data_IF_065083957052
#
_entry.id   IF_065083957052
#
_cell.length_a   1.000
_cell.length_b   1.000
_cell.length_c   1.000
_cell.angle_alpha   90.00
_cell.angle_beta   90.00
_cell.angle_gamma   90.00
#
_symmetry.space_group_name_H-M   'P 1'
#
loop_
_entity.id
_entity.type
_entity.pdbx_description
1 polymer ?
#
# COMPACT_ATOMS: atom_id res chain seq x y z
N UNK A 1 22.38 -3.85 7.35
CA UNK A 1 20.79 -3.55 6.93
C UNK A 1 19.81 -4.46 6.44
N UNK A 2 18.92 -5.27 7.32
CA UNK A 2 18.23 -6.30 6.78
C UNK A 2 16.75 -5.71 6.83
N UNK A 3 16.10 -5.66 5.72
CA UNK A 3 14.92 -5.61 5.09
C UNK A 3 14.41 -6.97 4.29
N UNK A 4 13.51 -7.40 5.14
CA UNK A 4 12.63 -8.62 5.19
C UNK A 4 11.24 -8.29 4.65
N UNK A 5 10.65 -8.68 3.67
CA UNK A 5 9.20 -8.68 3.29
C UNK A 5 8.63 -10.20 3.40
N UNK A 6 7.50 -9.97 4.36
CA UNK A 6 6.75 -11.17 4.62
C UNK A 6 5.51 -11.21 5.41
N UNK A 7 4.39 -11.94 4.81
CA UNK A 7 3.50 -12.21 5.59
C UNK A 7 3.18 -11.47 6.50
N UNK A 8 1.58 -10.82 6.58
CA UNK A 8 1.22 -9.98 7.89
C UNK A 8 0.87 -11.21 9.06
N UNK A 9 1.31 -11.20 10.19
CA UNK A 9 0.55 -11.99 11.59
C UNK A 9 -0.43 -11.41 11.97
N UNK A 10 -1.67 -12.20 12.68
CA UNK A 10 -2.51 -11.46 13.45
C UNK A 10 -2.85 -10.20 14.13
N UNK A 11 -1.26 -11.05 15.36
CA UNK A 11 -0.86 -10.28 15.96
C UNK A 11 -0.70 -8.98 15.77
N UNK A 12 -0.40 -8.61 14.30
CA UNK A 12 0.02 -7.52 13.66
C UNK A 12 -0.88 -6.54 13.34
N UNK A 13 -2.10 -6.81 13.28
CA UNK A 13 -3.00 -5.67 12.56
C UNK A 13 -2.80 -4.31 13.20
N UNK A 14 -2.72 -4.14 14.31
CA UNK A 14 -2.91 -2.86 14.88
C UNK A 14 -1.57 -2.17 14.67
N UNK A 15 -0.75 -2.65 14.61
CA UNK A 15 0.76 -2.20 13.57
C UNK A 15 0.46 -1.79 12.52
N UNK A 16 0.10 -2.34 11.20
CA UNK A 16 -0.06 -2.24 10.66
C UNK A 16 -1.24 -1.33 10.06
N UNK A 17 -1.72 -0.72 10.77
CA UNK A 17 -2.98 0.31 11.19
C UNK A 17 -2.29 1.34 11.25
N UNK A 18 -1.12 0.78 12.26
CA UNK A 18 -0.68 2.33 12.78
C UNK A 18 0.69 2.57 11.97
N UNK A 19 1.13 1.77 11.42
CA UNK A 19 2.11 2.52 10.27
C UNK A 19 1.81 3.08 8.95
N UNK A 20 0.24 2.91 8.51
CA UNK A 20 -0.45 3.14 7.38
C UNK A 20 -0.58 4.45 7.94
N UNK A 21 -1.45 4.86 8.99
CA UNK A 21 -1.68 6.49 9.49
C UNK A 21 -0.26 7.18 9.96
N UNK A 22 0.82 6.60 10.25
CA UNK A 22 1.73 7.37 10.47
C UNK A 22 2.60 7.68 8.83
N UNK A 23 2.41 7.14 7.98
CA UNK A 23 3.33 7.27 6.54
C UNK A 23 2.02 8.49 5.71
N UNK A 24 0.76 8.29 6.02
CA UNK A 24 -0.31 9.15 5.79
C UNK A 24 0.18 10.51 6.24
N UNK A 25 0.26 10.28 7.41
CA UNK A 25 0.41 12.25 8.36
C UNK A 25 1.96 12.40 7.93
N UNK A 26 2.91 11.89 8.20
CA UNK A 26 4.34 12.66 7.26
C UNK A 26 4.59 12.83 6.28
N UNK A 27 4.21 12.22 5.65
CA UNK A 27 4.19 11.96 3.91
C UNK A 27 3.51 13.04 3.00
N UNK A 28 2.18 12.59 3.10
CA UNK A 28 0.92 13.09 2.69
C UNK A 28 0.50 14.43 2.65
N UNK A 29 0.81 15.31 4.28
CA UNK A 29 0.72 16.49 4.90
C UNK A 29 0.61 17.56 3.54
N UNK A 30 1.89 17.93 3.11
CA UNK A 30 2.33 18.25 2.01
C UNK A 30 1.46 18.79 0.48
N UNK A 31 0.76 17.79 0.10
CA UNK A 31 -0.02 17.96 -1.02
C UNK A 31 -1.49 17.67 -0.83
N UNK A 32 -1.95 17.64 0.77
CA UNK A 32 -3.34 17.65 1.03
C UNK A 32 -3.47 18.58 2.57
N UNK A 33 -4.79 19.25 2.59
CA UNK A 33 -5.48 20.13 3.70
C UNK A 33 -5.33 19.04 4.94
N UNK A 34 -5.02 19.28 5.89
CA UNK A 34 -5.78 18.41 7.56
C UNK A 34 -6.94 17.71 7.75
N UNK A 35 -7.59 18.49 6.99
CA UNK A 35 -9.31 17.37 6.80
C UNK A 35 -9.10 16.48 6.25
N UNK A 36 -8.06 16.28 5.10
CA UNK A 36 -8.49 15.09 4.00
C UNK A 36 -7.78 14.14 5.04
N UNK A 37 -6.33 14.73 5.33
CA UNK A 37 -5.34 13.77 6.33
C UNK A 37 -6.03 12.96 7.32
N UNK A 38 -7.18 14.14 8.04
CA UNK A 38 -7.59 13.43 9.62
C UNK A 38 -8.85 12.33 9.02
N UNK A 39 -9.33 12.83 7.83
CA UNK A 39 -10.25 11.70 6.77
C UNK A 39 -10.12 10.69 6.76
N UNK A 40 -8.38 10.49 6.64
CA UNK A 40 -8.04 9.49 5.39
C UNK A 40 -7.13 8.62 6.55
N UNK A 41 -6.45 9.16 7.23
CA UNK A 41 -5.61 8.52 8.86
C UNK A 41 -6.11 8.88 10.08
N UNK A 42 -7.11 8.52 10.42
CA UNK A 42 -7.97 9.45 11.83
C UNK A 42 -7.25 8.55 12.87
N UNK A 43 -6.72 9.26 14.00
CA UNK A 43 -6.03 9.13 15.16
C UNK A 43 -6.87 9.28 16.50
N UNK A 44 -7.16 8.02 17.38
CA UNK A 44 -6.03 6.88 17.33
C UNK A 44 -6.91 5.92 16.24
N UNK A 45 -5.76 4.60 16.41
CA UNK A 45 -6.52 3.40 16.16
C UNK A 45 -7.47 3.08 17.05
N UNK A 46 -8.14 2.47 16.40
CA UNK A 46 -9.70 2.02 17.60
C UNK A 46 -9.33 0.22 18.06
N UNK A 47 -9.71 -0.23 18.92
CA UNK A 47 -9.78 -1.57 18.89
C UNK A 47 -10.92 -1.70 17.52
N UNK A 48 -11.97 -0.91 17.69
CA UNK A 48 -13.15 -1.31 16.58
C UNK A 48 -12.58 -1.12 14.79
N UNK A 49 -11.27 -0.40 14.86
CA UNK A 49 -11.05 -0.35 13.46
C UNK A 49 -9.90 -1.43 13.81
N UNK A 50 -9.58 -2.08 14.22
CA UNK A 50 -8.65 -3.45 14.43
C UNK A 50 -9.56 -4.32 13.97
N UNK A 51 -10.90 -4.83 14.80
CA UNK A 51 -11.37 -5.55 14.78
C UNK A 51 -12.34 -5.89 13.16
N UNK A 52 -12.59 -4.62 13.08
CA UNK A 52 -12.71 -4.64 11.26
C UNK A 52 -12.08 -4.89 10.67
N UNK A 53 -10.98 -4.52 10.40
CA UNK A 53 -9.57 -5.09 9.91
C UNK A 53 -9.09 -6.36 9.61
N UNK A 54 -9.49 -6.77 10.62
CA UNK A 54 -9.71 -8.64 10.70
C UNK A 54 -10.07 -9.17 10.29
N UNK A 55 -11.23 -8.35 10.60
CA UNK A 55 -12.67 -9.09 9.46
C UNK A 55 -12.40 -9.87 8.24
N UNK A 56 -11.07 -9.04 7.50
CA UNK A 56 -10.83 -8.81 6.17
C UNK A 56 -11.32 -9.34 5.18
N UNK A 57 -12.37 -8.29 4.68
CA UNK A 57 -13.88 -8.66 3.62
C UNK A 57 -13.25 -8.98 2.12
N UNK A 58 -12.05 -8.38 2.01
CA UNK A 58 -12.01 -8.06 0.85
C UNK A 58 -10.94 -9.42 0.73
N UNK A 59 -10.28 -10.13 1.45
CA UNK A 59 -9.74 -11.04 1.24
C UNK A 59 -8.04 -10.47 0.82
N UNK A 60 -7.65 -9.59 1.02
CA UNK A 60 -6.59 -8.62 0.98
C UNK A 60 -5.45 -9.71 1.48
N UNK A 61 -4.28 -10.38 0.60
CA UNK A 61 -3.11 -10.39 1.05
C UNK A 61 -2.20 -9.33 1.63
N UNK A 62 -2.00 -9.66 2.65
CA UNK A 62 -1.47 -8.26 3.88
C UNK A 62 -0.09 -9.10 4.23
N UNK A 63 1.13 -7.94 3.76
CA UNK A 63 2.33 -7.97 4.06
C UNK A 63 2.84 -6.89 4.97
N UNK A 64 3.74 -7.38 5.70
CA UNK A 64 4.75 -6.35 6.67
C UNK A 64 6.46 -6.34 6.32
N UNK A 65 6.52 -5.16 6.43
CA UNK A 65 8.38 -5.16 6.36
C UNK A 65 8.74 -4.32 7.34
N UNK A 66 10.00 -5.59 7.42
CA UNK A 66 11.02 -5.17 8.58
C UNK A 66 12.00 -5.06 8.29
N UNK A 67 12.62 -3.70 8.72
CA UNK A 67 13.78 -3.38 8.53
C UNK A 67 14.98 -3.44 10.10
N UNK A 68 15.87 -4.32 9.88
CA UNK A 68 16.22 -4.76 11.55
C UNK A 68 15.62 -5.12 12.21
N UNK A 69 14.72 -5.74 12.40
CA UNK A 69 13.36 -6.43 13.18
C UNK A 69 12.64 -5.82 13.43
N UNK A 70 12.40 -4.42 13.17
CA UNK A 70 11.31 -3.25 13.54
C UNK A 70 10.31 -3.46 12.25
N UNK A 71 9.19 -3.41 12.36
CA UNK A 71 8.15 -3.08 11.46
C UNK A 71 7.75 -1.83 10.98
N UNK A 72 8.07 -1.30 9.56
CA UNK A 72 8.11 -0.03 8.96
C UNK A 72 7.49 0.02 8.36
N UNK A 73 7.24 -1.11 7.10
CA UNK A 73 6.11 -0.71 6.41
C UNK A 73 5.23 -1.81 5.81
N UNK A 74 4.29 -1.46 5.39
CA UNK A 74 2.66 -2.60 5.09
C UNK A 74 2.30 -2.84 3.67
N UNK A 75 1.87 -3.62 2.89
CA UNK A 75 1.25 -3.46 1.79
C UNK A 75 0.06 -4.62 1.70
N UNK A 76 -0.59 -4.25 0.53
CA UNK A 76 -2.30 -5.13 0.17
C UNK A 76 -2.10 -5.27 -1.08
N UNK A 77 -2.71 -6.60 -1.37
CA UNK A 77 -2.48 -7.15 -2.65
C UNK A 77 -4.24 -7.91 -2.73
N UNK A 78 -5.53 -7.13 -3.26
CA UNK A 78 -6.20 -7.81 -3.71
C UNK A 78 -6.62 -8.62 -5.07
N UNK A 79 -6.58 -10.04 -5.12
CA UNK A 79 -6.53 -10.60 -6.32
C UNK A 79 -7.38 -10.96 -7.24
N UNK A 80 -8.80 -10.41 -6.84
CA UNK A 80 -10.15 -10.58 -7.57
C UNK A 80 -9.91 -9.28 -8.39
N UNK A 81 -9.56 -8.32 -7.56
CA UNK A 81 -9.41 -6.97 -8.58
C UNK A 81 -8.52 -6.67 -9.27
N UNK A 82 -6.94 -7.24 -8.85
CA UNK A 82 -6.04 -6.70 -9.70
C UNK A 82 -5.14 -6.01 -9.18
N UNK A 83 -5.56 -5.73 -7.70
CA UNK A 83 -5.08 -4.50 -6.89
C UNK A 83 -4.24 -4.65 -6.05
N UNK A 84 -3.05 -3.52 -6.11
CA UNK A 84 -2.13 -3.58 -5.26
C UNK A 84 -3.01 -2.00 -4.60
N UNK A 85 -3.49 -2.61 -3.13
CA UNK A 85 -4.57 -2.20 -2.17
C UNK A 85 -3.85 -1.13 -1.58
N UNK A 86 -2.51 -1.59 -0.79
CA UNK A 86 -1.91 -0.79 -0.16
C UNK A 86 -0.30 -0.62 -0.38
N UNK A 87 0.57 0.38 0.14
CA UNK A 87 1.90 -0.03 -0.13
C UNK A 87 2.36 1.34 0.71
N UNK A 88 2.66 1.72 2.10
CA UNK A 88 2.76 2.39 2.99
C UNK A 88 4.26 2.19 3.84
N UNK A 89 4.98 2.94 3.90
CA UNK A 89 6.24 3.15 4.60
C UNK A 89 6.18 4.33 5.67
N UNK A 90 6.96 4.19 7.16
CA UNK A 90 6.83 5.37 7.60
C UNK A 90 7.65 6.43 7.11
N UNK A 91 7.88 7.34 7.70
CA UNK A 91 8.65 8.50 7.32
C UNK A 91 10.01 8.35 7.71
N UNK A 92 10.37 7.91 8.69
CA UNK A 92 11.95 7.81 9.16
C UNK A 92 12.25 6.71 7.90
N UNK A 93 11.65 5.81 7.54
CA UNK A 93 12.17 4.53 6.65
C UNK A 93 12.08 5.23 5.23
N UNK A 94 11.64 5.66 4.80
CA UNK A 94 11.43 6.30 3.72
C UNK A 94 12.77 6.04 3.40
N UNK A 95 12.65 6.17 1.40
CA UNK A 95 13.93 6.16 0.72
C UNK A 95 14.99 5.42 1.23
N UNK A 96 14.79 3.90 1.78
CA UNK A 96 15.72 2.80 2.10
C UNK A 96 15.23 1.92 0.97
N UNK A 97 14.44 2.13 0.35
CA UNK A 97 13.85 0.98 -0.59
C UNK A 97 12.82 0.15 0.21
N UNK A 98 12.11 0.37 1.41
CA UNK A 98 11.26 -0.78 1.71
C UNK A 98 10.03 -0.64 0.88
N UNK A 99 9.52 0.53 -0.07
CA UNK A 99 8.88 0.82 -0.49
C UNK A 99 8.23 0.24 -1.81
N UNK A 100 9.75 -0.15 -2.38
CA UNK A 100 9.82 -0.87 -3.80
C UNK A 100 10.43 -2.22 -3.46
N UNK A 101 10.33 -2.88 -2.33
CA UNK A 101 10.91 -4.07 -1.93
C UNK A 101 8.91 -4.62 -1.76
N UNK A 102 8.17 -3.84 -1.01
CA UNK A 102 6.86 -4.50 -0.93
C UNK A 102 6.41 -4.31 -2.03
N UNK A 103 6.72 -3.59 -2.68
CA UNK A 103 5.74 -3.63 -4.21
C UNK A 103 6.76 -4.37 -5.09
N UNK A 104 7.42 -5.17 -5.08
CA UNK A 104 8.42 -6.17 -5.77
C UNK A 104 7.41 -6.95 -5.36
N UNK A 105 7.16 -7.64 -4.09
CA UNK A 105 6.67 -8.91 -3.45
C UNK A 105 5.47 -9.15 -4.27
N UNK A 106 4.63 -7.84 -3.88
CA UNK A 106 3.27 -7.64 -4.24
C UNK A 106 3.04 -8.27 -6.45
N UNK A 107 3.88 -7.65 -6.73
CA UNK A 107 4.06 -8.02 -8.09
C UNK A 107 4.37 -9.39 -8.22
N UNK A 108 5.30 -10.02 -7.10
CA UNK A 108 6.01 -11.54 -7.29
C UNK A 108 4.61 -12.45 -6.98
N UNK A 109 3.68 -12.03 -6.40
CA UNK A 109 2.33 -12.65 -5.54
C UNK A 109 1.90 -12.48 -6.88
N UNK A 110 1.06 -11.67 -7.36
CA UNK A 110 0.19 -11.20 -9.22
C UNK A 110 0.66 -12.53 -9.95
N UNK A 111 2.09 -12.55 -9.91
CA UNK A 111 2.66 -12.99 -11.26
C UNK A 111 2.09 -14.65 -10.89
N UNK A 112 2.67 -14.74 -9.35
CA UNK A 112 2.38 -16.23 -9.41
C UNK A 112 0.98 -16.90 -9.15
N UNK A 113 -0.13 -15.96 -8.72
CA UNK A 113 -1.36 -15.92 -8.84
C UNK A 113 -2.25 -15.75 -10.56
N UNK A 114 -1.29 -15.37 -11.52
CA UNK A 114 -1.52 -15.70 -12.88
C UNK A 114 -2.36 -14.20 -12.98
N UNK A 115 -1.84 -13.39 -12.80
CA UNK A 115 -2.33 -12.15 -12.98
C UNK A 115 -1.82 -11.22 -14.25
N UNK A 116 -2.38 -10.73 -14.71
CA UNK A 116 -1.66 -9.69 -15.90
C UNK A 116 -1.42 -8.37 -15.69
N UNK A 117 -1.95 -7.78 -14.86
CA UNK A 117 -2.01 -6.06 -14.70
C UNK A 117 -2.11 -6.46 -13.00
N UNK A 118 -1.57 -4.88 -12.75
CA UNK A 118 -2.41 -4.53 -11.45
C UNK A 118 -2.44 -3.30 -11.65
N UNK A 119 -3.54 -2.80 -10.80
CA UNK A 119 -4.39 -1.53 -11.10
C UNK A 119 -4.44 -0.72 -9.57
N UNK A 120 -3.97 0.18 -9.15
CA UNK A 120 -3.84 1.04 -7.70
C UNK A 120 -4.27 2.65 -8.06
N UNK A 121 -5.09 3.13 -7.06
CA UNK A 121 -5.16 4.27 -6.50
C UNK A 121 -4.31 5.20 -5.47
N UNK A 122 -3.45 5.89 -6.52
CA UNK A 122 -2.29 6.52 -5.90
C UNK A 122 -2.91 7.94 -5.08
N UNK A 123 -2.17 8.17 -3.74
CA UNK A 123 -1.83 9.67 -3.84
C UNK A 123 -1.34 10.64 -4.60
N UNK A 124 -1.83 12.10 -4.49
CA UNK A 124 -0.87 12.69 -5.33
C UNK A 124 0.26 12.40 -4.77
N UNK A 125 0.58 12.80 -3.36
CA UNK A 125 2.14 12.62 -2.97
C UNK A 125 3.17 10.87 -3.55
N UNK A 126 2.32 9.97 -3.11
CA UNK A 126 2.93 8.49 -4.31
C UNK A 126 3.23 8.49 -5.53
N UNK A 127 2.45 9.69 -6.46
CA UNK A 127 2.63 8.99 -7.65
C UNK A 127 3.81 8.86 -8.54
N UNK A 128 4.83 9.71 -8.13
CA UNK A 128 6.36 9.40 -8.83
C UNK A 128 6.58 8.15 -8.26
N UNK A 129 6.76 8.33 -7.11
CA UNK A 129 7.18 6.87 -6.94
C UNK A 129 6.74 5.71 -7.19
N UNK A 130 5.25 5.34 -7.80
CA UNK A 130 4.67 4.19 -8.69
C UNK A 130 5.52 4.93 -9.94
N UNK A 131 5.12 6.03 -10.39
CA UNK A 131 5.76 5.96 -12.04
C UNK A 131 7.08 5.45 -12.06
N UNK A 132 7.97 5.70 -11.28
CA UNK A 132 9.36 5.56 -11.08
C UNK A 132 9.55 3.77 -11.04
N UNK A 133 8.31 2.97 -10.77
CA UNK A 133 8.34 1.48 -10.98
C UNK A 133 7.32 0.98 -12.20
N UNK A 134 7.29 1.90 -13.21
CA UNK A 134 6.68 1.64 -14.59
C UNK A 134 4.78 1.28 -14.29
N UNK A 135 4.07 2.12 -13.50
CA UNK A 135 3.03 2.35 -13.35
C UNK A 135 2.31 3.30 -14.13
N UNK A 136 1.49 3.53 -14.79
CA UNK A 136 0.94 4.83 -15.94
C UNK A 136 -0.18 5.16 -15.30
N UNK A 137 -0.31 6.61 -15.33
CA UNK A 137 -1.69 6.74 -14.89
C UNK A 137 -2.54 6.69 -15.82
N UNK A 138 -3.93 6.12 -15.65
CA UNK A 138 -4.95 6.18 -16.80
C UNK A 138 -5.70 7.24 -16.56
N UNK A 139 -5.89 7.95 -15.25
CA UNK A 139 -7.28 8.24 -14.75
C UNK A 139 -6.93 9.24 -13.29
N UNK A 140 -7.42 11.02 -13.87
CA UNK A 140 -7.12 11.48 -12.31
C UNK A 140 -8.86 11.79 -12.02
N UNK A 141 -8.77 11.21 -10.71
CA UNK A 141 -9.99 11.06 -10.03
C UNK A 141 -10.37 11.87 -8.67
N UNK A 142 -11.41 11.95 -8.28
CA UNK A 142 -11.98 11.95 -6.88
C UNK A 142 -12.16 11.13 -6.20
N UNK A 143 -11.10 10.70 -4.94
CA UNK A 143 -11.28 9.71 -3.69
C UNK A 143 -12.50 9.99 -2.86
N UNK A 144 -13.53 9.43 -2.97
CA UNK A 144 -14.06 9.34 -1.38
C UNK A 144 -13.61 8.46 -0.57
N UNK A 145 -13.26 9.18 0.65
CA UNK A 145 -13.16 8.96 2.08
C UNK A 145 -14.48 8.37 2.60
N UNK A 146 -13.81 6.86 3.66
CA UNK A 146 -15.23 6.70 4.45
C UNK A 146 -15.73 7.47 5.24
N UNK A 147 -15.35 8.62 5.60
CA UNK A 147 -16.33 9.92 6.31
C UNK A 147 -17.12 10.55 5.13
N UNK A 148 -16.61 10.17 3.61
CA UNK A 148 -17.54 11.25 3.22
C UNK A 148 -16.66 12.18 2.31
N UNK A 149 -15.22 13.05 3.28
CA UNK A 149 -14.19 13.72 2.76
C UNK A 149 -14.07 12.99 1.28
N UNK A 150 -13.61 14.11 -0.13
CA UNK A 150 -13.03 13.80 -0.95
C UNK A 150 -11.86 13.85 -1.37
N UNK A 151 -10.48 13.35 -1.74
CA UNK A 151 -9.53 13.68 -2.20
C UNK A 151 -9.14 13.43 -3.92
N UNK A 152 -8.04 14.09 -4.15
CA UNK A 152 -7.74 14.06 -5.36
C UNK A 152 -6.71 12.56 -5.29
N UNK A 153 -6.55 11.89 -6.47
CA UNK A 153 -6.00 10.71 -6.15
C UNK A 153 -5.82 10.10 -7.72
N UNK A 154 -4.81 9.05 -7.83
CA UNK A 154 -4.68 9.02 -9.36
C UNK A 154 -5.04 8.11 -9.48
N UNK A 155 -5.61 6.89 -10.46
CA UNK A 155 -6.07 5.76 -11.25
C UNK A 155 -4.19 5.58 -11.63
N UNK A 156 -3.81 4.21 -11.54
CA UNK A 156 -2.65 3.85 -12.03
C UNK A 156 -2.60 2.84 -12.62
N UNK A 157 -1.92 2.03 -13.49
CA UNK A 157 -2.11 0.48 -14.06
C UNK A 157 -0.20 0.63 -14.50
N UNK A 158 -0.39 -1.16 -14.27
CA UNK A 158 1.09 -1.59 -14.70
C UNK A 158 0.67 -3.13 -15.45
N UNK A 159 1.04 -3.27 -16.50
CA UNK A 159 0.84 -4.53 -17.29
C UNK A 159 2.17 -5.49 -16.51
N UNK A 160 1.72 -6.47 -16.39
CA UNK A 160 3.04 -7.75 -15.52
C UNK A 160 2.97 -8.58 -16.43
N UNK A 161 4.35 -8.77 -16.82
CA UNK A 161 5.05 -9.29 -18.06
C UNK A 161 5.30 -10.87 -17.42
N UNK A 162 4.78 -12.12 -17.16
CA UNK A 162 5.11 -13.37 -16.75
C UNK A 162 6.58 -13.54 -17.31
N UNK A 163 7.63 -13.14 -16.64
CA UNK A 163 8.66 -13.55 -16.66
C UNK A 163 9.05 -14.49 -17.31
N UNK A 164 10.03 -14.45 -18.34
CA UNK A 164 10.58 -15.99 -19.83
C UNK A 164 10.21 -16.68 -18.75
N UNK A 165 9.43 -17.72 -19.08
CA UNK A 165 10.02 -19.04 -18.44
C UNK A 165 11.12 -19.31 -18.44
N UNK A 166 11.97 -19.25 -17.57
CA UNK A 166 13.38 -19.69 -17.65
C UNK A 166 13.03 -21.23 -18.08
N UNK A 167 13.20 -21.57 -19.28
CA UNK A 167 13.06 -22.88 -20.10
C UNK A 167 14.45 -22.91 -19.75
N UNK A 168 14.85 -23.39 -18.78
CA UNK A 168 15.69 -24.50 -18.56
C UNK A 168 16.32 -25.49 -18.71
#
# INVERSE_FOLDING_TARGET
MSLVVRPMRDDESRSFLEIQRAAVRGLAAKDYPASVIDAWAPLPVTDTAVAFFRVNHDSEIRLVAELDGELVGIGALVLAESELRACYVVPDAARRGVGSALVAEIERLARHHRLTHLELLSSLTAEPFYRALDYEVEERVEHVLGSGGRMPAVKMRKTLHQGAALGG
#
